data_IF_543748636712
#
_entry.id   IF_543748636712
#
_cell.length_a   1.000
_cell.length_b   1.000
_cell.length_c   1.000
_cell.angle_alpha   90.00
_cell.angle_beta   90.00
_cell.angle_gamma   90.00
#
_symmetry.space_group_name_H-M   'P 1'
#
loop_
_entity.id
_entity.type
_entity.pdbx_description
1 polymer ?
#
# COMPACT_ATOMS: atom_id res chain seq x y z
N UNK A 1 -37.54 39.29 16.10
CA UNK A 1 -37.36 38.08 16.17
C UNK A 1 -37.18 37.60 17.09
N UNK A 2 -38.14 36.73 17.39
CA UNK A 2 -38.89 35.77 18.29
C UNK A 2 -38.05 34.90 19.10
N UNK A 3 -37.71 34.45 20.79
CA UNK A 3 -37.08 33.94 21.04
C UNK A 3 -37.43 32.06 20.58
N UNK A 4 -38.63 31.95 19.82
CA UNK A 4 -39.39 30.79 19.44
C UNK A 4 -38.55 30.51 17.79
N UNK A 5 -38.62 31.75 17.04
CA UNK A 5 -37.45 31.62 15.80
C UNK A 5 -36.28 31.51 16.01
N UNK A 6 -35.40 31.92 17.12
CA UNK A 6 -34.67 31.67 17.17
C UNK A 6 -33.92 30.32 17.86
N UNK A 7 -34.83 29.52 18.74
CA UNK A 7 -34.93 27.86 18.85
C UNK A 7 -35.09 27.07 17.80
N UNK A 8 -36.16 27.65 17.00
CA UNK A 8 -36.00 26.87 15.52
C UNK A 8 -35.40 26.92 14.74
N UNK A 9 -34.56 27.95 14.76
CA UNK A 9 -32.91 27.78 14.01
C UNK A 9 -32.00 27.23 13.95
N UNK A 10 -31.75 27.44 15.60
CA UNK A 10 -30.62 26.09 16.42
C UNK A 10 -30.63 24.72 16.02
N UNK A 11 -32.57 24.31 16.40
CA UNK A 11 -32.47 23.02 16.22
C UNK A 11 -31.89 22.69 14.51
N UNK A 12 -32.91 23.88 13.61
CA UNK A 12 -32.59 22.99 12.08
C UNK A 12 -31.27 22.98 11.88
N UNK A 13 -30.48 23.92 12.60
CA UNK A 13 -28.72 23.88 12.09
C UNK A 13 -28.00 22.90 12.62
N UNK A 14 -28.79 22.27 13.81
CA UNK A 14 -28.19 21.32 14.55
C UNK A 14 -28.36 19.83 13.69
N UNK A 15 -29.53 19.54 13.29
CA UNK A 15 -30.43 18.59 12.46
C UNK A 15 -29.62 18.61 11.21
N UNK A 16 -29.56 19.67 10.31
CA UNK A 16 -28.57 19.69 8.89
C UNK A 16 -27.03 19.24 9.34
N UNK A 17 -26.19 19.68 10.18
CA UNK A 17 -25.24 19.60 10.38
C UNK A 17 -24.99 17.95 11.05
N UNK A 18 -26.69 17.22 11.49
CA UNK A 18 -26.30 15.98 12.08
C UNK A 18 -26.39 15.01 10.89
N UNK A 19 -27.33 15.63 9.70
CA UNK A 19 -27.70 15.00 8.38
C UNK A 19 -26.32 14.93 7.53
N UNK A 20 -25.53 15.83 7.45
CA UNK A 20 -24.57 16.26 6.67
C UNK A 20 -23.36 15.22 7.09
N UNK A 21 -23.23 15.40 8.55
CA UNK A 21 -22.25 14.37 9.21
C UNK A 21 -22.43 13.31 9.06
N UNK A 22 -23.69 12.53 9.35
CA UNK A 22 -23.61 11.31 8.86
C UNK A 22 -23.49 10.90 7.31
N UNK A 23 -23.97 12.14 6.39
CA UNK A 23 -23.68 11.60 5.11
C UNK A 23 -22.44 11.50 4.77
N UNK A 24 -21.47 12.38 5.34
CA UNK A 24 -20.12 12.50 5.37
C UNK A 24 -19.66 11.13 5.32
N UNK A 25 -19.92 10.96 6.73
CA UNK A 25 -19.60 9.56 7.55
C UNK A 25 -19.77 8.38 6.27
N UNK A 26 -20.90 7.98 5.94
CA UNK A 26 -21.79 7.10 4.67
C UNK A 26 -20.65 6.85 3.44
N UNK A 27 -20.63 7.73 3.13
CA UNK A 27 -20.40 8.42 1.76
C UNK A 27 -18.02 7.71 2.34
N UNK A 28 -17.78 8.26 3.23
CA UNK A 28 -16.46 7.62 3.51
C UNK A 28 -16.24 6.35 3.74
N UNK A 29 -17.33 5.63 4.47
CA UNK A 29 -17.30 4.31 4.82
C UNK A 29 -17.15 3.69 3.30
N UNK A 30 -18.25 4.24 1.94
CA UNK A 30 -18.32 3.27 1.05
C UNK A 30 -16.58 3.92 0.28
N UNK A 31 -15.28 4.53 0.51
CA UNK A 31 -15.01 4.96 -0.05
C UNK A 31 -13.30 4.26 -0.28
N UNK A 32 -13.34 3.02 1.26
CA UNK A 32 -12.27 2.68 0.84
C UNK A 32 -12.58 0.98 1.42
N UNK A 33 -12.91 0.27 0.31
CA UNK A 33 -12.88 -1.38 0.74
C UNK A 33 -11.60 -1.54 0.26
N UNK A 34 -10.87 -2.50 0.79
CA UNK A 34 -9.81 -3.32 -0.06
C UNK A 34 -10.89 -4.78 -0.08
N UNK A 35 -10.62 -5.21 -1.14
CA UNK A 35 -11.50 -6.55 -1.67
C UNK A 35 -9.41 -7.33 -1.59
N UNK A 36 -10.43 -8.76 -1.42
CA UNK A 36 -9.69 -9.85 -1.61
C UNK A 36 -9.04 -9.77 -3.32
N UNK A 37 -7.70 -10.15 -3.75
CA UNK A 37 -7.74 -9.72 -5.21
C UNK A 37 -5.91 -10.61 -5.08
N UNK A 38 -6.32 -11.30 -6.56
CA UNK A 38 -5.31 -12.42 -6.88
C UNK A 38 -4.85 -11.74 -8.44
N UNK A 39 -3.23 -11.43 -8.54
CA UNK A 39 -3.34 -10.99 -9.55
C UNK A 39 -1.64 -11.83 -10.18
N UNK A 40 -1.77 -12.50 -11.47
CA UNK A 40 -0.85 -13.04 -12.18
C UNK A 40 0.19 -12.10 -13.22
N UNK A 41 0.93 -11.77 -13.27
CA UNK A 41 1.54 -11.45 -14.11
C UNK A 41 3.15 -11.89 -14.68
N UNK A 42 3.27 -11.85 -15.90
CA UNK A 42 4.22 -12.29 -16.65
C UNK A 42 5.25 -11.63 -17.18
N UNK A 43 6.78 -11.83 -16.79
CA UNK A 43 7.66 -11.22 -17.74
C UNK A 43 8.48 -12.05 -18.28
N UNK A 44 9.15 -12.69 -19.57
CA UNK A 44 9.65 -13.83 -20.11
C UNK A 44 9.81 -14.75 -19.15
N UNK A 45 10.85 -15.47 -18.78
CA UNK A 45 10.96 -16.29 -17.94
C UNK A 45 10.58 -16.14 -16.48
N UNK A 46 10.16 -15.29 -16.36
CA UNK A 46 9.68 -14.87 -14.66
C UNK A 46 7.95 -14.70 -14.64
N UNK A 47 7.60 -15.10 -13.74
CA UNK A 47 6.24 -14.91 -13.18
C UNK A 47 6.34 -14.38 -11.99
N UNK A 48 5.21 -13.41 -12.07
CA UNK A 48 4.97 -12.59 -10.41
C UNK A 48 3.73 -12.52 -9.84
N UNK A 49 3.22 -12.95 -8.80
CA UNK A 49 2.27 -13.29 -8.31
C UNK A 49 1.75 -12.04 -7.34
N UNK A 50 0.60 -11.59 -6.81
CA UNK A 50 0.07 -10.88 -5.99
C UNK A 50 -1.22 -11.39 -5.24
N UNK A 51 -1.05 -11.72 -4.09
CA UNK A 51 -2.26 -12.14 -3.13
C UNK A 51 -2.77 -10.88 -2.33
N UNK A 52 -3.91 -10.57 -2.22
CA UNK A 52 -4.69 -9.99 -0.99
C UNK A 52 -5.75 -10.85 -0.44
N UNK A 53 -5.69 -11.14 0.99
CA UNK A 53 -6.77 -11.84 1.45
C UNK A 53 -7.06 -11.59 3.04
N UNK A 54 -8.19 -11.78 3.34
CA UNK A 54 -8.65 -11.55 4.57
C UNK A 54 -8.98 -12.58 5.60
N UNK A 55 -8.22 -12.81 6.64
CA UNK A 55 -8.43 -13.50 7.32
C UNK A 55 -8.81 -13.19 8.84
N UNK A 56 -10.29 -13.30 9.42
CA UNK A 56 -10.45 -12.70 10.94
C UNK A 56 -10.05 -11.35 10.96
N UNK A 57 -10.91 -10.20 10.12
CA UNK A 57 -10.38 -8.96 10.05
C UNK A 57 -8.81 -8.75 10.34
N UNK A 58 -8.26 -9.60 9.67
CA UNK A 58 -6.22 -9.25 9.60
C UNK A 58 -6.44 -9.48 8.16
N UNK A 59 -5.67 -8.75 7.42
CA UNK A 59 -5.55 -8.72 6.16
C UNK A 59 -4.06 -9.07 5.62
N UNK A 60 -3.84 -9.62 4.67
CA UNK A 60 -2.59 -10.05 4.40
C UNK A 60 -2.14 -10.07 2.65
N UNK A 61 -1.10 -9.73 2.58
CA UNK A 61 -0.70 -9.08 1.10
C UNK A 61 0.43 -9.66 0.65
N UNK A 62 0.68 -11.08 0.29
CA UNK A 62 1.71 -11.63 -0.08
C UNK A 62 2.14 -11.54 -1.50
N UNK A 63 3.93 -11.75 -2.09
CA UNK A 63 3.90 -11.19 -3.59
C UNK A 63 4.99 -12.48 -3.73
N UNK A 64 5.43 -13.02 -5.09
CA UNK A 64 6.30 -14.55 -5.30
C UNK A 64 6.54 -13.52 -6.39
N UNK A 65 7.76 -13.89 -7.05
CA UNK A 65 8.53 -13.71 -8.21
C UNK A 65 9.50 -14.83 -8.25
N UNK A 66 8.74 -15.22 -9.48
CA UNK A 66 9.89 -16.83 -9.44
C UNK A 66 10.45 -16.76 -10.92
N UNK A 67 11.68 -16.89 -10.76
CA UNK A 67 12.54 -17.01 -11.82
C UNK A 67 13.36 -18.03 -12.04
N UNK A 68 14.00 -18.81 -13.24
CA UNK A 68 14.40 -20.11 -13.20
C UNK A 68 16.00 -19.91 -11.90
N UNK A 69 16.56 -18.82 -11.68
CA UNK A 69 17.86 -18.26 -11.24
C UNK A 69 17.52 -18.11 -9.22
N UNK A 70 16.51 -17.29 -9.18
CA UNK A 70 16.14 -17.06 -7.88
C UNK A 70 14.83 -17.28 -7.96
N UNK A 71 14.22 -17.60 -6.41
CA UNK A 71 12.56 -17.17 -5.85
C UNK A 71 12.30 -15.99 -4.47
N UNK A 72 11.91 -14.79 -4.90
CA UNK A 72 11.46 -13.82 -3.90
C UNK A 72 10.35 -14.17 -3.41
N UNK A 73 9.88 -13.89 -2.51
CA UNK A 73 8.48 -13.65 -1.45
C UNK A 73 8.37 -12.80 -0.46
N UNK A 74 7.28 -12.51 -0.35
CA UNK A 74 7.23 -11.34 0.72
C UNK A 74 5.63 -11.42 0.98
N UNK A 75 5.58 -11.64 2.48
CA UNK A 75 4.43 -12.14 3.29
C UNK A 75 4.21 -10.80 4.17
N UNK A 76 3.36 -9.88 3.89
CA UNK A 76 2.99 -9.06 5.07
C UNK A 76 1.74 -8.86 5.63
N UNK A 77 1.51 -8.76 6.92
CA UNK A 77 0.68 -8.71 7.81
C UNK A 77 -0.09 -7.62 7.91
N UNK A 78 -1.09 -7.28 7.67
CA UNK A 78 -1.85 -5.98 8.44
C UNK A 78 -3.16 -5.08 8.54
N UNK A 79 -3.69 -4.54 9.72
CA UNK A 79 -5.30 -4.20 10.34
C UNK A 79 -5.38 -3.29 8.73
N UNK A 80 -6.75 -2.63 8.77
CA UNK A 80 -7.30 -1.54 7.94
C UNK A 80 -8.98 -1.30 8.95
N UNK A 81 -8.86 -0.30 9.00
CA UNK A 81 -9.88 0.25 9.29
C UNK A 81 -10.35 1.77 8.73
N UNK A 82 -9.35 2.60 9.30
CA UNK A 82 -9.14 4.39 7.83
C UNK A 82 -7.97 4.49 7.68
N UNK A 83 -6.70 3.91 8.17
CA UNK A 83 -5.53 3.65 7.22
C UNK A 83 -4.92 1.95 7.91
N UNK A 84 -4.10 1.75 6.66
CA UNK A 84 -2.83 0.81 6.71
C UNK A 84 -2.31 0.74 7.86
N UNK A 85 -2.50 -0.16 8.96
CA UNK A 85 -1.49 -0.17 9.83
C UNK A 85 -0.87 -1.67 9.76
N UNK A 86 0.91 -1.87 9.10
CA UNK A 86 1.54 -3.25 9.00
C UNK A 86 1.82 -3.53 10.57
N UNK A 87 1.59 -5.05 10.78
CA UNK A 87 2.07 -5.41 11.86
C UNK A 87 3.67 -6.24 11.88
N UNK A 88 3.15 -6.87 10.66
CA UNK A 88 4.56 -7.75 10.54
C UNK A 88 4.63 -8.00 8.94
N UNK A 89 5.65 -7.95 8.64
CA UNK A 89 6.85 -8.46 6.84
C UNK A 89 7.55 -9.28 6.96
N UNK A 90 7.70 -10.38 6.12
CA UNK A 90 8.55 -11.17 6.18
C UNK A 90 8.89 -11.19 4.40
N UNK A 91 10.15 -11.04 4.73
CA UNK A 91 11.14 -11.48 2.73
C UNK A 91 11.38 -12.80 3.01
N UNK A 92 11.64 -13.55 1.64
CA UNK A 92 12.70 -14.40 1.34
C UNK A 92 13.23 -14.30 0.41
N UNK A 93 14.63 -14.17 -0.19
CA UNK A 93 15.28 -14.68 -1.34
C UNK A 93 15.88 -15.69 -1.28
N UNK A 94 15.98 -16.79 -2.24
CA UNK A 94 16.91 -18.11 -2.31
C UNK A 94 17.38 -18.03 -3.88
N UNK A 95 18.32 -17.66 -4.01
CA UNK A 95 19.57 -17.66 -5.40
C UNK A 95 19.76 -18.98 -5.85
N UNK A 96 20.18 -19.57 -6.82
CA UNK A 96 20.60 -20.70 -8.20
C UNK A 96 20.05 -22.01 -6.83
N UNK A 97 18.48 -21.95 -6.92
CA UNK A 97 18.28 -23.48 -5.97
C UNK A 97 18.61 -23.96 -4.67
N UNK A 98 18.91 -22.60 -4.14
CA UNK A 98 19.34 -22.53 -2.87
C UNK A 98 20.89 -22.51 -2.37
N UNK A 99 21.85 -22.15 -2.81
CA UNK A 99 23.23 -21.85 -2.53
C UNK A 99 23.07 -20.99 -1.95
N UNK A 100 22.30 -19.69 -2.00
CA UNK A 100 22.23 -18.64 -1.19
C UNK A 100 20.33 -18.37 -0.26
N UNK A 101 20.26 -18.44 0.67
CA UNK A 101 18.88 -17.96 1.25
C UNK A 101 19.15 -16.78 2.02
N UNK A 102 18.76 -15.61 1.90
CA UNK A 102 18.43 -14.20 2.94
C UNK A 102 16.85 -14.10 3.37
N UNK A 103 16.87 -14.60 4.65
CA UNK A 103 15.38 -13.89 5.38
C UNK A 103 15.54 -12.80 6.21
N UNK A 104 14.65 -11.96 6.02
CA UNK A 104 14.56 -10.54 6.72
C UNK A 104 12.59 -10.29 7.17
N UNK A 105 12.62 -9.97 8.45
CA UNK A 105 11.38 -9.85 8.96
C UNK A 105 11.72 -8.09 9.63
N UNK A 106 10.14 -7.59 9.83
CA UNK A 106 9.55 -6.84 10.78
C UNK A 106 9.00 -6.90 11.40
N UNK A 107 8.44 -6.59 12.74
CA UNK A 107 7.76 -6.53 13.44
C UNK A 107 7.44 -5.10 14.08
N UNK A 108 6.09 -4.96 14.12
CA UNK A 108 5.68 -3.40 14.55
C UNK A 108 4.94 -3.28 15.50
N UNK A 109 5.36 -2.80 16.34
CA UNK A 109 4.66 -2.54 17.75
C UNK A 109 4.08 -0.74 17.16
N UNK A 110 2.83 -0.81 17.32
CA UNK A 110 2.25 0.55 17.10
C UNK A 110 1.99 1.51 18.19
N UNK A 111 1.79 0.76 19.44
CA UNK A 111 2.09 1.32 21.23
C UNK A 111 3.30 1.56 21.31
N UNK A 112 4.32 1.16 21.49
CA UNK A 112 5.68 1.77 21.71
C UNK A 112 6.60 2.49 20.47
N UNK A 113 5.87 2.62 19.17
CA UNK A 113 6.42 2.98 17.97
C UNK A 113 8.28 2.35 17.71
N UNK A 114 7.58 1.07 18.02
CA UNK A 114 9.24 0.15 17.69
C UNK A 114 8.79 -0.56 17.01
N UNK A 115 10.28 -1.13 15.98
CA UNK A 115 10.14 -1.69 14.84
C UNK A 115 11.18 -2.90 15.43
N UNK A 116 10.84 -4.33 15.37
CA UNK A 116 12.26 -5.13 15.35
C UNK A 116 12.67 -5.70 13.78
N UNK A 117 13.75 -5.27 13.44
CA UNK A 117 14.04 -6.03 12.03
C UNK A 117 14.89 -6.87 12.73
N UNK A 118 15.23 -8.14 11.81
CA UNK A 118 15.45 -8.98 11.91
C UNK A 118 16.52 -10.00 10.76
N UNK A 119 17.41 -10.06 10.50
CA UNK A 119 17.92 -10.81 9.68
C UNK A 119 19.04 -11.68 10.08
N UNK A 120 18.68 -12.99 9.64
CA UNK A 120 19.85 -14.08 9.90
C UNK A 120 19.76 -13.87 11.79
N UNK A 121 21.19 -13.67 12.17
CA UNK A 121 21.55 -12.95 13.77
C UNK A 121 21.30 -11.38 13.45
N UNK A 122 21.37 -10.90 12.77
CA UNK A 122 21.17 -9.71 13.05
C UNK A 122 19.68 -9.08 13.81
N UNK A 123 19.70 -8.73 14.91
CA UNK A 123 18.18 -8.22 15.49
C UNK A 123 18.66 -6.40 15.64
N UNK A 124 18.03 -5.91 15.31
CA UNK A 124 18.10 -4.77 15.47
C UNK A 124 16.16 -3.73 15.88
N UNK A 125 16.43 -2.62 16.56
CA UNK A 125 15.66 -1.85 17.13
C UNK A 125 15.42 -0.98 16.22
N UNK A 126 14.25 0.09 15.52
CA UNK A 126 14.11 1.40 15.11
C UNK A 126 12.93 2.04 15.72
N UNK A 127 12.89 2.67 15.65
CA UNK A 127 11.93 4.29 16.06
C UNK A 127 11.13 4.65 14.98
N UNK A 128 9.96 4.82 15.11
CA UNK A 128 9.08 5.63 13.79
C UNK A 128 8.43 6.64 14.42
N UNK A 129 7.91 7.48 13.55
CA UNK A 129 6.74 8.19 14.16
C UNK A 129 5.59 8.31 12.74
N UNK A 130 4.51 8.93 13.06
CA UNK A 130 3.76 8.51 11.98
C UNK A 130 2.91 6.98 11.38
N UNK A 131 2.49 7.22 10.52
CA UNK A 131 2.59 5.65 9.94
C UNK A 131 3.59 4.99 8.72
N UNK A 132 3.74 3.85 9.29
CA UNK A 132 4.53 3.37 8.24
C UNK A 132 4.24 1.98 7.74
N UNK A 133 4.71 1.93 6.28
CA UNK A 133 4.59 0.73 5.08
C UNK A 133 5.55 -0.13 4.49
N UNK A 134 5.27 -1.19 4.11
CA UNK A 134 6.05 -1.99 3.58
C UNK A 134 5.82 -1.61 1.77
N UNK A 135 6.95 -1.81 0.78
CA UNK A 135 6.35 -1.66 -0.54
C UNK A 135 5.11 -2.10 -1.34
N UNK A 136 4.57 -3.01 -0.75
CA UNK A 136 2.99 -3.74 -0.91
C UNK A 136 2.49 -2.96 -0.43
N UNK A 137 2.37 -2.70 0.60
CA UNK A 137 1.05 -1.53 1.95
C UNK A 137 1.25 -0.20 1.07
N UNK A 138 2.31 0.29 1.31
CA UNK A 138 2.45 1.78 0.52
C UNK A 138 1.56 1.67 -1.16
N UNK A 139 1.93 0.27 -1.92
CA UNK A 139 1.18 0.55 -3.33
C UNK A 139 -0.52 0.47 -3.00
N UNK A 140 -0.63 -0.64 -2.37
CA UNK A 140 -2.02 -1.05 -1.65
C UNK A 140 -3.07 1.05 -1.35
N UNK A 141 -2.20 1.30 -0.94
CA UNK A 141 -2.37 2.66 0.66
C UNK A 141 -2.77 3.76 -0.86
N UNK A 142 -1.73 3.88 -1.74
CA UNK A 142 -1.73 5.32 -2.74
C UNK A 142 -2.87 4.62 -3.62
N UNK A 143 -3.06 3.48 -4.05
CA UNK A 143 -4.38 2.84 -5.25
C UNK A 143 -5.31 3.50 -4.73
N UNK A 144 -5.91 3.04 -3.11
CA UNK A 144 -7.46 3.78 -2.12
C UNK A 144 -7.07 4.70 -1.96
N UNK A 145 -6.67 6.09 -2.09
CA UNK A 145 -6.41 7.33 -1.41
C UNK A 145 -6.88 8.17 -2.92
N UNK A 146 -8.30 8.40 -2.42
CA UNK A 146 -8.67 9.94 -3.28
C UNK A 146 -8.57 10.37 -3.29
N UNK A 147 -6.82 10.82 -4.21
CA UNK A 147 -6.19 11.58 -4.52
C UNK A 147 -6.14 12.33 -5.62
N UNK A 148 -6.29 14.17 -5.58
CA UNK A 148 -6.20 14.62 -6.90
C UNK A 148 -5.04 14.38 -7.67
N UNK A 149 -5.33 14.50 -9.16
CA UNK A 149 -3.57 14.45 -10.26
C UNK A 149 -2.72 15.57 -9.50
N UNK A 150 -2.07 15.15 -9.91
CA UNK A 150 -0.18 15.46 -9.56
C UNK A 150 0.11 15.93 -8.58
N UNK A 151 -0.60 15.54 -6.89
CA UNK A 151 -0.10 15.42 -5.87
C UNK A 151 0.99 14.65 -5.51
N UNK A 152 1.92 15.33 -4.41
CA UNK A 152 2.98 14.54 -4.13
C UNK A 152 3.23 13.83 -3.31
N UNK A 153 3.03 12.66 -2.74
CA UNK A 153 2.45 11.83 -1.14
C UNK A 153 3.93 11.27 -1.31
N UNK A 154 4.13 11.75 0.40
CA UNK A 154 5.61 11.10 1.25
C UNK A 154 5.01 10.26 2.11
N UNK A 155 5.57 8.99 2.11
CA UNK A 155 5.46 7.70 2.36
C UNK A 155 6.58 7.39 3.24
N UNK A 156 6.09 6.88 4.99
CA UNK A 156 7.90 6.11 5.52
C UNK A 156 7.45 4.68 4.94
N UNK A 157 8.29 4.27 4.67
CA UNK A 157 8.43 3.11 4.05
C UNK A 157 9.92 1.77 4.44
N UNK A 158 9.35 0.63 4.73
CA UNK A 158 9.99 0.19 5.35
C UNK A 158 11.05 -0.77 4.06
N UNK A 159 12.39 -0.57 4.24
CA UNK A 159 13.62 -1.00 2.76
C UNK A 159 14.60 -1.18 4.22
N UNK A 160 15.33 -2.80 3.49
CA UNK A 160 16.99 -3.04 3.91
C UNK A 160 16.74 -2.74 4.89
N UNK A 161 15.63 -3.33 6.34
CA UNK A 161 16.48 -2.54 7.82
C UNK A 161 16.66 -0.93 8.11
N UNK A 162 15.96 -0.40 6.97
CA UNK A 162 15.62 0.96 7.49
C UNK A 162 14.15 1.32 7.00
N UNK A 163 14.29 2.62 7.65
CA UNK A 163 13.02 3.43 7.37
C UNK A 163 13.14 4.75 6.42
N UNK A 164 12.74 4.77 5.19
CA UNK A 164 12.71 5.50 4.05
C UNK A 164 11.92 6.69 3.70
N UNK A 165 11.85 7.69 3.78
CA UNK A 165 11.12 8.19 2.72
C UNK A 165 11.05 8.38 1.16
N UNK A 166 9.74 7.37 0.73
CA UNK A 166 9.75 8.04 -0.93
C UNK A 166 8.29 8.46 -0.99
N UNK A 167 8.65 9.40 -2.23
CA UNK A 167 7.66 10.13 -2.38
C UNK A 167 7.15 10.20 -3.90
N UNK A 168 5.82 10.01 -4.17
CA UNK A 168 5.05 9.35 -5.46
C UNK A 168 3.96 10.58 -5.66
N UNK A 169 3.80 10.39 -6.95
CA UNK A 169 3.04 11.19 -7.97
C UNK A 169 1.68 10.22 -8.62
N UNK A 170 0.71 11.11 -8.44
CA UNK A 170 -0.45 9.99 -8.91
C UNK A 170 -1.02 10.94 -9.91
N UNK A 171 -1.04 10.04 -11.47
CA UNK A 171 -1.63 11.10 -12.32
C UNK A 171 -2.62 10.00 -13.35
N UNK A 172 -2.90 11.05 -13.96
CA UNK A 172 -4.25 9.96 -15.00
C UNK A 172 -2.97 9.71 -16.31
N UNK A 173 -3.36 8.64 -16.91
CA UNK A 173 -2.68 8.13 -17.72
C UNK A 173 -3.73 8.16 -19.37
N UNK A 174 -4.83 7.27 -18.69
CA UNK A 174 -5.92 7.50 -20.16
C UNK A 174 -7.59 8.03 -18.75
N UNK A 175 -8.69 8.47 -19.94
CA UNK A 175 -9.38 9.00 -18.95
C UNK A 175 -9.75 7.49 -18.06
N UNK A 176 -9.57 6.32 -18.14
CA UNK A 176 -10.29 5.25 -16.99
C UNK A 176 -8.79 4.75 -16.05
N UNK A 177 -7.65 4.90 -16.35
CA UNK A 177 -6.22 5.04 -16.26
C UNK A 177 -6.03 5.59 -15.27
N UNK A 178 -5.39 5.21 -14.35
CA UNK A 178 -4.58 6.02 -12.84
C UNK A 178 -2.67 5.83 -12.90
N UNK A 179 -2.11 6.23 -12.85
CA UNK A 179 -0.52 5.79 -12.83
C UNK A 179 -0.14 6.54 -11.56
N UNK A 180 0.23 5.53 -11.03
CA UNK A 180 1.63 6.19 -9.45
C UNK A 180 3.01 5.83 -10.06
N UNK A 181 3.74 6.73 -10.10
CA UNK A 181 5.15 6.73 -10.26
C UNK A 181 5.70 7.67 -8.73
N UNK A 182 7.13 6.44 -8.05
CA UNK A 182 8.21 7.13 -7.54
C UNK A 182 8.56 7.82 -8.09
N UNK A 183 8.95 9.37 -7.42
CA UNK A 183 9.38 10.25 -7.85
C UNK A 183 11.33 9.53 -7.23
N UNK A 184 12.09 8.97 -7.89
CA UNK A 184 13.25 8.61 -8.06
C UNK A 184 14.24 8.56 -9.50
N UNK A 185 15.30 9.10 -9.12
CA UNK A 185 15.81 9.41 -10.26
C UNK A 185 16.70 8.05 -11.17
N UNK A 186 16.93 7.13 -10.51
CA UNK A 186 17.44 5.75 -11.18
C UNK A 186 16.72 4.61 -11.22
N UNK A 187 16.45 4.38 -10.15
CA UNK A 187 15.21 3.14 -9.86
C UNK A 187 13.87 3.11 -10.27
N UNK A 188 13.29 3.40 -11.22
CA UNK A 188 11.43 3.65 -11.55
C UNK A 188 10.96 2.85 -11.27
N UNK A 189 9.71 2.99 -10.85
CA UNK A 189 8.75 2.64 -10.60
C UNK A 189 7.68 3.15 -10.51
N UNK A 190 6.76 2.53 -11.68
CA UNK A 190 5.39 2.98 -12.30
C UNK A 190 4.14 1.84 -11.79
N UNK A 191 3.03 1.95 -11.53
CA UNK A 191 2.31 1.90 -11.50
C UNK A 191 0.87 1.54 -12.18
N UNK A 192 0.42 1.37 -12.92
CA UNK A 192 -1.02 1.35 -13.51
C UNK A 192 -2.13 0.81 -13.09
N UNK A 193 -3.19 1.36 -13.12
CA UNK A 193 -4.70 0.60 -12.38
C UNK A 193 -5.67 1.21 -13.09
N UNK A 194 -7.13 0.52 -13.22
CA UNK A 194 -8.47 1.83 -13.13
C UNK A 194 -8.98 1.78 -12.28
N UNK A 195 -9.29 3.08 -12.56
CA UNK A 195 -9.51 4.35 -11.35
C UNK A 195 -10.83 3.97 -10.53
N UNK A 196 -11.53 3.22 -11.03
CA UNK A 196 -13.33 2.58 -11.02
C UNK A 196 -13.07 1.39 -9.83
N UNK A 197 -12.31 0.43 -10.73
CA UNK A 197 -12.29 -1.09 -10.06
C UNK A 197 -10.88 -1.30 -9.04
N UNK A 198 -10.34 0.14 -9.23
CA UNK A 198 -8.67 -0.36 -8.14
C UNK A 198 -7.77 -1.19 -9.25
N UNK A 199 -8.61 -1.85 -10.07
CA UNK A 199 -7.76 -3.37 -10.30
C UNK A 199 -6.27 -2.83 -11.22
N UNK A 200 -5.15 -3.51 -10.74
CA UNK A 200 -3.79 -3.58 -11.51
C UNK A 200 -3.82 -4.08 -13.09
N UNK A 201 -3.22 -3.22 -13.70
CA UNK A 201 -3.16 -3.21 -15.32
C UNK A 201 -2.00 -4.00 -15.84
N UNK A 202 -1.15 -3.07 -15.23
CA UNK A 202 0.77 -2.56 -15.77
C UNK A 202 1.92 -2.35 -14.49
N UNK A 203 2.47 -3.16 -14.42
CA UNK A 203 3.52 -2.95 -13.10
C UNK A 203 4.73 -2.53 -14.29
N UNK A 204 5.44 -1.13 -14.19
CA UNK A 204 6.90 -1.01 -14.60
C UNK A 204 7.91 -0.80 -13.74
N UNK A 205 8.55 -1.50 -13.79
CA UNK A 205 10.30 -1.51 -13.04
C UNK A 205 11.48 -1.09 -13.63
N UNK A 206 11.90 -0.35 -13.48
CA UNK A 206 13.56 0.30 -13.79
C UNK A 206 14.44 -0.24 -12.43
N UNK A 207 15.21 -1.45 -12.87
CA UNK A 207 16.69 -1.16 -11.91
C UNK A 207 17.76 -1.33 -12.46
N UNK A 208 18.39 -0.19 -12.40
CA UNK A 208 19.95 -0.13 -12.90
C UNK A 208 20.28 -0.29 -14.79
N UNK A 209 18.77 0.92 -15.17
CA UNK A 209 18.63 1.10 -16.82
C UNK A 209 18.15 -0.13 -17.33
N UNK A 210 17.59 -1.27 -17.03
CA UNK A 210 16.92 -2.31 -17.28
C UNK A 210 15.42 -2.35 -16.96
N UNK A 211 14.55 -2.44 -17.78
CA UNK A 211 13.31 -1.98 -17.70
C UNK A 211 12.37 -3.16 -17.64
N UNK A 212 11.81 -3.68 -16.84
CA UNK A 212 11.01 -4.94 -16.25
C UNK A 212 9.72 -4.43 -16.39
N UNK A 213 8.54 -5.08 -17.41
CA UNK A 213 6.91 -4.85 -17.98
C UNK A 213 6.31 -5.62 -17.29
N UNK A 214 5.71 -5.72 -16.42
CA UNK A 214 4.63 -6.50 -15.52
C UNK A 214 2.97 -6.40 -16.23
N UNK A 215 2.40 -7.19 -16.95
CA UNK A 215 0.64 -6.62 -17.67
C UNK A 215 -0.04 -8.19 -16.60
N UNK A 216 -0.82 -7.68 -16.28
CA UNK A 216 -2.17 -8.49 -15.70
C UNK A 216 -2.51 -9.47 -17.28
N UNK A 217 -2.80 -10.74 -17.07
CA UNK A 217 -3.87 -11.20 -18.12
C UNK A 217 -4.50 -12.26 -17.22
#
# INVERSE_FOLDING_TARGET
MSLMEKILNVTRMSLIYKISLTFLFVIASNLFSINEENYRFKYKESEFKVNITNLNDKWNITYEISHPFFKLSQDTQFSYTNLIQVSEVKRKLIVMGGLRKIEESYKIDHVTKKIEYIKGQLTETLQYDGAIYDDLTAHLYLRLLNIQTDEEITLNVLERGKIRQKKFIKTISSPDTIKIKEKKEKDKFELFFKDNSKEILKVIQNVNGREFIWESH
#
